data_IF_089239168168
#
_entry.id   IF_089239168168
#
_cell.length_a   1.000
_cell.length_b   1.000
_cell.length_c   1.000
_cell.angle_alpha   90.00
_cell.angle_beta   90.00
_cell.angle_gamma   90.00
#
_symmetry.space_group_name_H-M   'P 1'
#
loop_
_entity.id
_entity.type
_entity.pdbx_description
1 polymer ?
#
# COMPACT_ATOMS: atom_id res chain seq x y z
N UNK A 1 55.26 37.54 0.71
CA UNK A 1 54.59 36.89 2.26
C UNK A 1 53.26 36.15 1.61
N UNK A 2 53.53 35.21 1.30
CA UNK A 2 51.74 34.21 1.10
C UNK A 2 50.83 34.34 2.09
N UNK A 3 49.57 35.25 1.30
CA UNK A 3 48.55 35.41 2.24
C UNK A 3 47.95 33.69 2.49
N UNK A 4 48.15 33.23 3.78
CA UNK A 4 47.28 31.98 4.12
C UNK A 4 46.33 31.85 4.63
N UNK A 5 45.23 31.91 3.81
CA UNK A 5 44.26 32.33 4.25
C UNK A 5 43.65 31.25 5.03
N UNK A 6 42.66 31.11 6.16
CA UNK A 6 42.89 30.04 7.38
C UNK A 6 41.20 29.42 6.53
N UNK A 7 40.96 29.47 5.78
CA UNK A 7 40.01 28.35 5.37
C UNK A 7 40.79 27.38 4.30
N UNK A 8 42.04 27.81 4.02
CA UNK A 8 42.70 27.21 2.84
C UNK A 8 43.86 26.38 2.90
N UNK A 9 44.20 25.28 3.75
CA UNK A 9 43.05 24.06 3.32
C UNK A 9 41.87 24.44 4.49
N UNK A 10 40.64 23.93 3.87
CA UNK A 10 39.14 24.22 4.82
C UNK A 10 39.34 23.18 5.76
N UNK A 11 39.66 23.59 7.09
CA UNK A 11 40.21 22.99 8.77
C UNK A 11 38.94 22.57 9.15
N UNK A 12 37.57 23.31 8.70
CA UNK A 12 36.04 22.15 8.79
C UNK A 12 36.50 20.49 8.40
N UNK A 13 35.53 19.92 8.92
CA UNK A 13 34.95 17.93 9.21
C UNK A 13 34.09 18.40 8.29
N UNK A 14 33.52 16.97 8.03
CA UNK A 14 32.11 16.39 7.87
C UNK A 14 31.23 17.54 6.47
N UNK A 15 32.13 18.11 5.65
CA UNK A 15 31.62 18.83 4.80
C UNK A 15 30.85 20.33 5.03
N UNK A 16 32.04 20.93 6.20
CA UNK A 16 31.48 22.04 7.04
C UNK A 16 32.02 23.27 6.00
N UNK A 17 31.39 24.45 6.19
CA UNK A 17 31.75 25.53 5.44
C UNK A 17 32.54 26.19 6.10
N UNK A 18 33.86 26.68 6.10
CA UNK A 18 34.85 27.81 6.25
C UNK A 18 34.02 29.09 6.48
N UNK A 19 34.32 29.94 7.27
CA UNK A 19 33.67 31.77 7.09
C UNK A 19 34.64 32.16 7.93
N UNK A 20 35.30 33.04 7.31
CA UNK A 20 36.69 34.29 8.15
C UNK A 20 35.45 35.46 9.05
N UNK A 21 35.60 35.17 9.94
CA UNK A 21 34.89 36.05 10.81
C UNK A 21 35.92 37.20 11.47
N UNK A 22 36.70 37.93 10.93
CA UNK A 22 37.45 39.06 11.39
C UNK A 22 38.12 39.53 10.81
N UNK A 23 37.46 40.79 10.49
CA UNK A 23 38.41 41.99 9.57
C UNK A 23 39.62 42.08 10.04
N UNK A 24 41.04 42.29 9.26
CA UNK A 24 42.27 42.31 9.70
C UNK A 24 42.61 43.51 9.96
N UNK A 25 42.71 43.87 11.75
CA UNK A 25 43.03 45.05 12.41
C UNK A 25 44.43 44.88 11.44
N UNK A 26 45.17 46.11 10.73
CA UNK A 26 46.01 46.39 10.34
C UNK A 26 47.22 46.04 11.50
N UNK A 27 47.97 44.69 11.66
CA UNK A 27 49.25 44.73 12.56
C UNK A 27 49.03 43.40 12.86
N UNK A 28 47.97 42.30 12.98
CA UNK A 28 48.11 41.18 13.69
C UNK A 28 48.18 40.10 12.61
N UNK A 29 48.95 39.28 12.99
CA UNK A 29 49.00 37.71 11.47
C UNK A 29 47.86 36.91 10.94
N UNK A 30 47.16 36.89 12.05
CA UNK A 30 45.82 35.71 12.53
C UNK A 30 44.84 36.21 12.34
N UNK A 31 44.19 35.31 11.01
CA UNK A 31 42.69 35.87 10.58
C UNK A 31 41.58 34.88 10.89
N UNK A 32 40.96 35.03 12.06
CA UNK A 32 39.88 34.46 12.80
C UNK A 32 38.92 33.67 11.59
N UNK A 33 38.75 32.31 12.09
CA UNK A 33 37.57 31.43 11.38
C UNK A 33 36.63 31.14 11.75
N UNK A 34 35.48 30.56 11.31
CA UNK A 34 34.28 29.77 12.05
C UNK A 34 34.13 28.46 10.97
N UNK A 35 33.79 27.60 11.63
CA UNK A 35 33.15 26.55 11.06
C UNK A 35 31.81 26.20 11.11
N UNK A 36 31.01 26.81 9.74
CA UNK A 36 29.20 26.16 10.14
C UNK A 36 29.15 25.17 9.38
N UNK A 37 28.84 24.39 10.46
CA UNK A 37 28.65 23.44 11.20
C UNK A 37 27.21 22.43 9.71
N UNK A 38 27.22 21.35 9.25
CA UNK A 38 25.91 20.56 8.41
C UNK A 38 25.00 19.97 10.10
N UNK A 39 23.69 20.19 9.92
CA UNK A 39 22.61 19.48 10.42
C UNK A 39 23.64 18.34 11.12
N UNK A 40 23.35 17.95 12.52
CA UNK A 40 24.07 16.41 12.98
C UNK A 40 25.51 16.54 13.35
N UNK A 41 25.91 17.86 13.24
CA UNK A 41 27.57 17.63 13.79
C UNK A 41 27.81 19.31 14.28
N UNK A 42 29.20 18.73 15.67
CA UNK A 42 29.21 19.95 16.32
C UNK A 42 30.57 20.26 16.76
N UNK A 43 31.24 20.89 17.11
CA UNK A 43 32.65 21.38 17.80
C UNK A 43 33.02 22.22 16.92
N UNK A 44 34.35 22.67 17.56
CA UNK A 44 34.99 24.27 16.74
C UNK A 44 35.30 23.29 15.29
N UNK A 45 35.29 22.51 14.81
CA UNK A 45 35.72 22.27 13.66
C UNK A 45 34.86 21.42 13.15
N UNK A 46 33.37 21.14 13.67
CA UNK A 46 32.41 20.27 13.21
C UNK A 46 32.70 18.81 13.09
N UNK A 47 33.88 18.22 13.96
CA UNK A 47 34.62 17.29 14.08
C UNK A 47 33.24 16.03 14.95
N UNK A 48 32.52 16.35 15.87
CA UNK A 48 31.85 15.52 16.64
C UNK A 48 30.61 15.49 15.66
N UNK A 49 30.24 14.18 15.96
CA UNK A 49 28.81 13.68 15.54
C UNK A 49 27.66 13.94 16.28
N UNK A 50 26.48 14.59 16.57
CA UNK A 50 25.71 14.74 17.83
C UNK A 50 24.75 13.23 17.66
N UNK A 51 24.78 12.89 18.54
CA UNK A 51 23.52 11.90 18.92
C UNK A 51 22.26 11.57 18.59
N UNK A 52 22.15 11.80 17.44
CA UNK A 52 20.59 11.87 17.29
C UNK A 52 19.64 10.89 17.74
N UNK A 53 20.18 9.94 18.09
CA UNK A 53 19.57 8.73 19.01
C UNK A 53 18.90 9.34 20.26
N UNK A 54 19.68 10.36 21.34
CA UNK A 54 19.66 10.93 22.13
C UNK A 54 18.01 11.59 22.29
N UNK A 55 17.27 11.79 21.81
CA UNK A 55 15.85 12.45 21.67
C UNK A 55 15.19 11.41 21.44
N UNK A 56 15.63 10.21 21.41
CA UNK A 56 14.66 8.53 20.94
C UNK A 56 13.82 8.95 20.33
N UNK A 57 13.86 9.68 18.65
CA UNK A 57 13.38 9.97 17.39
C UNK A 57 12.42 8.52 17.08
N UNK A 58 12.77 7.20 17.10
CA UNK A 58 12.21 5.84 16.97
C UNK A 58 11.49 5.35 17.78
N UNK A 59 9.67 5.54 17.33
CA UNK A 59 8.45 5.18 18.23
C UNK A 59 7.84 3.85 17.63
N UNK A 60 7.16 3.63 18.31
CA UNK A 60 6.55 2.02 18.69
C UNK A 60 6.91 0.66 18.87
N UNK A 61 8.40 1.32 19.45
CA UNK A 61 9.44 0.56 19.77
C UNK A 61 10.53 0.22 18.98
N UNK A 62 10.60 0.88 18.20
CA UNK A 62 11.78 1.28 17.07
C UNK A 62 12.77 0.91 17.43
N UNK A 63 14.26 0.51 17.82
CA UNK A 63 15.53 0.84 17.91
C UNK A 63 16.47 1.99 17.42
N UNK A 64 16.86 3.07 17.92
CA UNK A 64 17.59 4.32 17.13
C UNK A 64 19.02 3.12 17.00
N UNK A 65 19.35 3.41 15.76
CA UNK A 65 21.03 3.70 16.21
C UNK A 65 21.32 4.85 15.15
N UNK A 66 22.71 5.50 16.07
CA UNK A 66 23.00 6.62 15.75
C UNK A 66 24.30 6.78 14.50
N UNK A 67 24.25 7.98 13.24
CA UNK A 67 24.65 7.04 11.96
C UNK A 67 25.31 8.72 12.06
N UNK A 68 26.48 9.20 11.12
CA UNK A 68 27.22 10.30 10.61
C UNK A 68 26.06 11.87 9.96
N UNK A 69 25.95 12.46 11.10
CA UNK A 69 24.65 13.38 10.74
C UNK A 69 23.49 13.04 10.65
N UNK A 70 22.89 11.78 10.81
CA UNK A 70 21.55 11.25 11.00
C UNK A 70 21.26 10.12 12.00
N UNK A 71 20.39 9.34 12.03
CA UNK A 71 19.85 8.34 12.30
C UNK A 71 19.14 7.28 11.87
N UNK A 72 19.12 6.18 11.88
CA UNK A 72 18.15 4.77 11.81
C UNK A 72 17.34 4.27 12.40
N UNK A 73 16.25 4.50 12.61
CA UNK A 73 16.01 3.44 13.12
C UNK A 73 15.61 1.75 12.48
N UNK A 74 15.52 0.92 13.33
CA UNK A 74 15.25 -0.82 13.00
C UNK A 74 13.86 -0.58 13.75
N UNK A 75 12.66 -1.02 13.01
CA UNK A 75 11.24 -0.54 13.00
C UNK A 75 10.87 -2.15 13.31
N UNK A 76 10.38 -2.78 14.56
CA UNK A 76 9.69 -3.87 14.76
C UNK A 76 8.45 -4.41 13.66
N UNK A 77 8.31 -5.50 13.14
CA UNK A 77 6.85 -5.63 12.04
C UNK A 77 5.72 -4.81 13.25
N UNK A 78 5.23 -4.92 12.48
CA UNK A 78 4.34 -4.72 11.41
C UNK A 78 5.01 -2.60 10.83
N UNK A 79 5.76 -1.84 11.78
CA UNK A 79 5.98 -0.65 11.59
C UNK A 79 7.19 -0.40 10.54
N UNK A 80 6.91 0.64 9.98
CA UNK A 80 7.94 1.45 8.97
C UNK A 80 8.06 3.01 8.93
N UNK A 81 9.20 3.57 8.69
CA UNK A 81 8.98 4.60 8.39
C UNK A 81 11.02 5.52 8.96
N UNK A 82 10.84 6.57 8.45
CA UNK A 82 11.97 7.29 9.31
C UNK A 82 12.28 6.83 10.82
N UNK A 83 11.18 6.98 11.37
CA UNK A 83 10.97 7.22 12.68
C UNK A 83 9.84 5.50 13.29
N UNK A 84 9.66 5.20 12.77
CA UNK A 84 8.79 3.94 12.67
C UNK A 84 7.29 4.04 12.84
N UNK A 85 6.75 5.23 12.66
CA UNK A 85 5.29 5.96 12.84
C UNK A 85 4.23 5.49 11.85
N UNK A 86 4.73 4.59 10.92
CA UNK A 86 3.59 4.11 9.90
C UNK A 86 3.68 2.83 10.18
N UNK A 87 2.15 2.06 9.80
CA UNK A 87 2.46 1.11 10.12
C UNK A 87 1.26 0.50 9.19
N UNK A 88 2.66 -0.43 8.32
CA UNK A 88 2.27 -1.44 7.25
C UNK A 88 1.47 -2.76 7.35
N UNK A 89 0.30 -2.49 7.67
CA UNK A 89 -0.89 -3.67 7.46
C UNK A 89 -2.10 -4.13 6.69
N UNK A 90 -1.85 -2.99 5.61
CA UNK A 90 -2.99 -3.16 4.50
C UNK A 90 -3.17 -4.40 3.75
N UNK A 91 -4.54 -4.84 3.94
CA UNK A 91 -4.54 -5.98 3.61
C UNK A 91 -4.30 -5.98 1.33
N UNK A 92 -3.88 -6.84 1.11
CA UNK A 92 -3.21 -6.30 -0.32
C UNK A 92 -4.55 -7.22 -1.20
N UNK A 93 -5.24 -7.59 -1.20
CA UNK A 93 -6.69 -7.66 -1.63
C UNK A 93 -6.58 -9.13 -2.78
N UNK A 94 -6.36 -10.13 -1.68
CA UNK A 94 -6.93 -11.28 -2.26
C UNK A 94 -8.84 -11.56 -1.51
N UNK A 95 -9.03 -11.15 -0.68
CA UNK A 95 -10.48 -10.92 -0.31
C UNK A 95 -11.35 -10.13 -1.19
N UNK A 96 -10.70 -9.08 -1.64
CA UNK A 96 -11.52 -7.63 -2.05
C UNK A 96 -11.65 -7.78 -3.36
N UNK A 97 -10.53 -8.59 -4.28
CA UNK A 97 -10.64 -8.85 -5.65
C UNK A 97 -9.28 -7.80 -6.16
N UNK A 98 -8.76 -7.34 -5.16
CA UNK A 98 -7.62 -6.00 -5.26
C UNK A 98 -6.33 -7.57 -6.15
N UNK A 99 -6.08 -8.32 -5.90
CA UNK A 99 -5.33 -9.42 -6.90
C UNK A 99 -6.22 -10.46 -7.70
N UNK A 100 -5.78 -10.28 -8.85
CA UNK A 100 -6.64 -10.88 -10.02
C UNK A 100 -6.27 -11.96 -9.96
N UNK A 101 -7.41 -13.16 -10.44
CA UNK A 101 -6.87 -14.65 -10.68
C UNK A 101 -5.46 -15.05 -11.65
N UNK A 102 -5.51 -14.19 -12.66
CA UNK A 102 -4.36 -14.26 -12.89
C UNK A 102 -3.01 -14.08 -12.73
N UNK A 103 -3.11 -13.12 -11.21
CA UNK A 103 -1.66 -13.11 -10.36
C UNK A 103 -1.42 -14.50 -9.43
N UNK A 104 -2.01 -14.93 -9.41
CA UNK A 104 -1.72 -16.35 -8.38
C UNK A 104 -1.70 -17.45 -9.06
N UNK A 105 -0.75 -18.32 -8.78
CA UNK A 105 -0.52 -19.87 -9.53
C UNK A 105 -0.16 -20.41 -8.19
N UNK A 106 0.10 -21.96 -8.65
CA UNK A 106 0.45 -22.87 -7.83
C UNK A 106 0.82 -24.19 -8.28
N UNK A 107 2.00 -24.83 -7.92
CA UNK A 107 2.14 -26.30 -8.24
C UNK A 107 1.44 -27.02 -8.89
N UNK A 108 0.12 -27.48 -8.11
CA UNK A 108 -0.45 -28.22 -8.58
C UNK A 108 -1.75 -27.73 -7.75
N UNK A 109 -2.75 -28.87 -8.50
CA UNK A 109 -4.41 -28.44 -8.17
C UNK A 109 -5.06 -29.73 -7.65
N UNK A 110 -5.61 -29.74 -6.78
CA UNK A 110 -6.51 -31.05 -6.74
C UNK A 110 -8.08 -30.91 -7.04
N UNK A 111 -7.80 -32.53 -7.55
CA UNK A 111 -9.87 -32.20 -8.37
C UNK A 111 -10.46 -33.46 -7.31
N UNK A 112 -11.82 -33.36 -7.46
CA UNK A 112 -12.52 -34.10 -6.43
C UNK A 112 -13.62 -34.73 -6.98
N UNK A 113 -14.49 -35.17 -6.63
CA UNK A 113 -15.59 -35.97 -7.11
C UNK A 113 -15.69 -36.29 -8.61
N UNK A 114 -14.99 -37.01 -9.17
CA UNK A 114 -14.56 -37.40 -10.59
C UNK A 114 -14.40 -36.24 -11.35
N UNK A 115 -13.93 -35.43 -10.71
CA UNK A 115 -13.23 -34.35 -11.63
C UNK A 115 -14.20 -33.27 -11.75
N UNK A 116 -15.12 -33.13 -11.25
CA UNK A 116 -16.52 -32.21 -10.89
C UNK A 116 -15.86 -31.00 -9.87
N UNK A 117 -15.21 -30.77 -8.89
CA UNK A 117 -14.84 -30.09 -7.92
C UNK A 117 -12.95 -30.15 -8.27
N UNK A 118 -12.40 -28.88 -8.71
CA UNK A 118 -11.69 -28.28 -8.76
C UNK A 118 -11.23 -27.36 -7.99
N UNK A 119 -10.07 -27.48 -7.34
CA UNK A 119 -10.20 -26.69 -5.62
C UNK A 119 -8.41 -26.06 -6.33
N UNK A 120 -8.40 -24.65 -7.15
CA UNK A 120 -7.45 -23.91 -7.60
C UNK A 120 -7.25 -22.76 -7.37
N UNK A 121 -6.16 -22.29 -7.02
CA UNK A 121 -5.42 -20.90 -7.07
C UNK A 121 -6.31 -20.11 -6.84
N UNK A 122 -7.29 -19.76 -7.61
CA UNK A 122 -8.02 -18.69 -7.85
C UNK A 122 -9.22 -18.76 -6.56
N UNK A 123 -9.26 -19.45 -5.99
CA UNK A 123 -10.49 -20.13 -5.16
C UNK A 123 -9.51 -19.38 -3.15
N UNK A 124 -7.89 -19.50 -3.20
CA UNK A 124 -7.09 -19.28 -2.01
C UNK A 124 -7.26 -17.76 -1.76
N UNK A 125 -9.02 -17.33 -1.76
CA UNK A 125 -9.10 -16.22 -1.18
C UNK A 125 -9.59 -16.19 0.71
N UNK A 126 -9.14 -15.26 1.18
CA UNK A 126 -9.96 -15.39 2.78
C UNK A 126 -11.05 -15.58 2.75
N UNK A 127 -11.82 -15.29 3.59
CA UNK A 127 -13.63 -15.96 3.60
C UNK A 127 -14.35 -16.34 2.42
N UNK A 128 -13.52 -17.20 1.58
CA UNK A 128 -14.69 -17.48 0.40
C UNK A 128 -15.38 -18.20 0.61
N UNK A 129 -16.58 -18.53 0.31
CA UNK A 129 -17.85 -19.23 0.47
C UNK A 129 -17.92 -20.16 -0.83
N UNK A 130 -18.58 -21.17 -0.67
CA UNK A 130 -18.92 -21.76 -1.61
C UNK A 130 -18.85 -23.60 -1.50
N UNK A 131 -19.40 -24.61 -2.04
CA UNK A 131 -18.98 -25.98 -2.23
C UNK A 131 -17.23 -25.89 -2.00
N UNK A 132 -16.61 -25.28 -3.05
CA UNK A 132 -15.53 -25.09 -3.32
C UNK A 132 -14.72 -23.86 -3.38
N UNK A 133 -13.71 -23.65 -2.36
CA UNK A 133 -13.71 -22.47 -1.90
C UNK A 133 -12.47 -21.84 -1.48
N UNK A 134 -11.18 -22.99 -1.66
CA UNK A 134 -10.00 -22.70 -1.14
C UNK A 134 -9.15 -23.57 -2.34
N UNK A 135 -8.20 -22.85 -2.31
CA UNK A 135 -7.14 -24.14 -3.33
C UNK A 135 -6.52 -25.07 -2.43
N UNK A 136 -6.63 -25.79 -3.14
CA UNK A 136 -6.02 -27.37 -2.31
C UNK A 136 -4.52 -28.01 -3.48
N UNK A 137 -3.82 -28.64 -2.47
CA UNK A 137 -2.64 -29.07 -3.70
C UNK A 137 -2.79 -30.09 -3.93
N UNK A 138 -2.93 -30.74 -5.02
CA UNK A 138 -2.52 -32.50 -5.58
C UNK A 138 -2.22 -33.30 -4.74
N UNK A 139 -2.79 -34.65 -4.27
CA UNK A 139 -2.14 -35.51 -2.95
C UNK A 139 -0.92 -36.17 -4.00
N UNK A 140 -0.33 -36.08 -4.95
CA UNK A 140 0.91 -36.61 -5.36
C UNK A 140 2.06 -35.88 -5.17
N UNK A 141 2.15 -34.32 -5.23
CA UNK A 141 2.75 -32.94 -5.20
C UNK A 141 3.07 -33.21 -3.31
N UNK A 142 4.56 -33.84 -3.27
CA UNK A 142 5.56 -34.05 -2.81
C UNK A 142 6.00 -32.21 -2.19
N UNK A 143 5.80 -31.18 -3.08
CA UNK A 143 6.70 -29.79 -2.87
C UNK A 143 5.90 -28.49 -3.22
N UNK A 144 4.23 -28.91 -2.49
CA UNK A 144 3.34 -27.90 -3.43
C UNK A 144 3.66 -26.20 -2.81
N UNK A 145 3.13 -25.57 -3.79
CA UNK A 145 3.28 -23.93 -3.32
C UNK A 145 1.92 -23.70 -3.88
N UNK A 146 2.21 -22.53 -3.48
CA UNK A 146 1.36 -21.06 -3.98
C UNK A 146 1.85 -19.90 -4.07
N UNK A 147 1.57 -19.58 -5.30
CA UNK A 147 2.35 -18.39 -5.85
C UNK A 147 1.51 -16.88 -5.84
N UNK A 148 1.85 -15.64 -5.53
CA UNK A 148 0.86 -14.25 -6.03
C UNK A 148 1.87 -13.30 -6.60
N UNK A 149 2.05 -13.02 -7.74
CA UNK A 149 2.59 -12.20 -8.82
C UNK A 149 2.25 -10.76 -8.26
N UNK A 150 2.60 -10.13 -7.18
CA UNK A 150 2.36 -8.90 -7.38
C UNK A 150 1.95 -7.52 -8.86
N UNK A 151 3.14 -8.10 -9.40
CA UNK A 151 3.24 -7.19 -10.85
C UNK A 151 3.94 -6.04 -10.22
N UNK A 152 4.34 -5.79 -9.45
CA UNK A 152 5.57 -4.82 -8.80
C UNK A 152 5.90 -4.95 -7.30
N UNK A 153 6.73 -4.64 -6.87
CA UNK A 153 7.73 -4.44 -5.49
C UNK A 153 7.01 -4.26 -4.56
N UNK A 154 6.51 -5.25 -3.28
CA UNK A 154 5.76 -5.07 -2.41
C UNK A 154 6.25 -5.26 -1.01
N UNK A 155 6.37 -4.66 0.03
CA UNK A 155 6.36 -5.07 1.16
C UNK A 155 5.53 -5.93 1.94
N UNK A 156 5.65 -7.20 2.22
CA UNK A 156 5.06 -8.10 3.02
C UNK A 156 5.14 -8.00 4.36
N UNK A 157 4.56 -7.64 5.23
CA UNK A 157 4.45 -7.94 6.82
C UNK A 157 3.85 -8.98 7.08
N UNK A 158 3.24 -9.59 7.06
CA UNK A 158 2.65 -10.61 6.90
C UNK A 158 1.27 -12.21 5.99
N UNK A 159 1.25 -12.54 6.33
CA UNK A 159 -0.21 -13.72 6.23
C UNK A 159 -1.22 -13.79 7.19
N UNK A 160 -2.74 -13.94 6.46
CA UNK A 160 -3.83 -14.30 7.36
C UNK A 160 -4.35 -15.53 6.60
N UNK A 161 -3.73 -16.90 7.02
CA UNK A 161 -4.40 -18.19 6.25
C UNK A 161 -5.57 -18.71 7.48
N UNK A 162 -6.29 -19.65 6.39
CA UNK A 162 -7.49 -20.09 7.12
C UNK A 162 -7.75 -21.77 6.09
N UNK A 163 -8.20 -22.44 6.53
CA UNK A 163 -8.59 -23.78 6.41
C UNK A 163 -10.15 -23.65 5.20
N UNK A 164 -10.12 -25.01 5.14
CA UNK A 164 -11.41 -25.36 4.25
C UNK A 164 -12.41 -26.58 4.66
N UNK A 165 -13.47 -27.28 4.72
CA UNK A 165 -14.02 -28.02 4.46
C UNK A 165 -14.44 -28.78 3.50
N UNK A 166 -14.50 -30.19 3.01
CA UNK A 166 -14.99 -31.09 2.10
C UNK A 166 -15.69 -31.95 2.42
N UNK A 167 -17.32 -32.08 2.13
CA UNK A 167 -18.25 -33.08 2.61
C UNK A 167 -17.63 -33.29 4.51
N UNK A 168 -18.05 -32.01 5.02
CA UNK A 168 -17.60 -32.37 6.54
C UNK A 168 -16.54 -32.71 7.08
N UNK A 169 -15.08 -33.05 6.10
CA UNK A 169 -13.77 -33.13 6.45
C UNK A 169 -13.13 -31.87 6.36
N UNK A 170 -12.42 -31.56 7.70
CA UNK A 170 -11.78 -29.95 7.94
C UNK A 170 -10.17 -30.49 7.45
N UNK A 171 -9.94 -29.41 6.59
CA UNK A 171 -8.63 -29.29 5.44
C UNK A 171 -7.76 -28.51 6.21
N UNK A 172 -6.63 -28.15 5.94
CA UNK A 172 -5.96 -26.80 6.32
C UNK A 172 -4.08 -27.43 6.41
N UNK A 173 -3.62 -26.31 6.45
CA UNK A 173 -2.31 -26.35 6.38
C UNK A 173 -2.11 -26.04 7.96
N UNK A 174 -1.33 -26.47 8.57
CA UNK A 174 -0.76 -26.55 10.16
C UNK A 174 0.52 -26.24 10.08
N UNK A 175 1.48 -26.23 9.27
CA UNK A 175 2.51 -25.57 9.19
C UNK A 175 3.18 -24.81 7.86
N UNK A 176 4.29 -24.17 7.51
CA UNK A 176 4.33 -23.86 6.11
C UNK A 176 5.62 -22.89 6.43
N UNK A 177 6.25 -22.32 5.23
CA UNK A 177 7.37 -21.86 4.63
C UNK A 177 7.14 -20.27 3.77
N UNK A 178 7.98 -19.53 3.84
CA UNK A 178 7.48 -18.53 2.68
C UNK A 178 8.69 -18.47 2.10
N UNK A 179 9.12 -18.31 0.79
CA UNK A 179 10.08 -17.83 -0.30
C UNK A 179 9.49 -16.51 -0.98
N UNK A 180 10.25 -16.13 -1.46
CA UNK A 180 10.18 -15.05 -2.07
C UNK A 180 11.28 -14.27 -3.03
N UNK A 181 11.05 -13.70 -4.53
CA UNK A 181 11.33 -13.66 -5.46
C UNK A 181 11.33 -12.35 -5.79
N UNK A 182 12.46 -11.29 -6.40
CA UNK A 182 12.15 -9.97 -7.20
C UNK A 182 11.74 -10.33 -8.72
N UNK A 183 12.18 -11.45 -9.58
CA UNK A 183 12.50 -11.51 -10.66
C UNK A 183 11.51 -13.19 -10.88
N UNK A 184 11.03 -13.56 -10.67
CA UNK A 184 10.30 -14.79 -10.68
C UNK A 184 10.99 -16.13 -11.05
N UNK A 185 12.22 -16.35 -10.71
CA UNK A 185 13.13 -17.18 -11.21
C UNK A 185 13.80 -17.70 -9.97
N UNK A 186 14.37 -16.55 -9.48
CA UNK A 186 15.41 -17.29 -8.03
C UNK A 186 14.53 -16.58 -6.64
N UNK A 187 14.46 -18.03 -6.24
CA UNK A 187 13.75 -17.84 -4.90
C UNK A 187 14.52 -18.26 -3.83
N UNK A 188 14.09 -17.12 -2.72
CA UNK A 188 15.00 -16.89 -1.36
C UNK A 188 13.90 -17.23 -0.56
N UNK A 189 14.38 -18.64 0.18
CA UNK A 189 13.89 -19.06 1.85
C UNK A 189 13.60 -18.20 2.51
N UNK A 190 12.46 -17.94 3.01
CA UNK A 190 12.46 -16.65 4.56
C UNK A 190 13.54 -17.34 5.97
N UNK A 191 14.10 -16.36 6.45
CA UNK A 191 14.99 -16.95 7.28
C UNK A 191 14.91 -15.42 8.14
N UNK A 192 15.16 -15.81 9.94
CA UNK A 192 14.90 -14.35 10.66
C UNK A 192 16.79 -14.62 10.97
N UNK A 193 16.94 -13.00 11.10
CA UNK A 193 17.97 -12.62 11.43
C UNK A 193 19.07 -13.50 12.54
N UNK A 194 20.17 -13.82 11.94
CA UNK A 194 20.94 -14.71 12.86
C UNK A 194 20.71 -16.69 12.80
N UNK A 195 19.53 -16.69 12.19
CA UNK A 195 19.39 -17.67 12.03
C UNK A 195 19.88 -18.71 10.37
N UNK A 196 19.87 -20.28 10.58
CA UNK A 196 20.75 -20.65 9.30
C UNK A 196 19.66 -21.54 8.67
N UNK A 197 18.93 -21.47 9.60
CA UNK A 197 17.66 -22.72 9.19
C UNK A 197 16.12 -21.85 8.61
N UNK A 198 15.37 -22.41 7.84
CA UNK A 198 14.63 -21.49 7.11
C UNK A 198 12.91 -21.39 8.17
N UNK A 199 12.76 -20.54 8.44
CA UNK A 199 11.76 -20.49 9.27
C UNK A 199 10.17 -20.72 9.14
N UNK A 200 10.03 -21.58 9.97
CA UNK A 200 8.47 -22.64 9.73
C UNK A 200 7.25 -21.99 10.54
N UNK A 201 6.38 -21.43 9.92
CA UNK A 201 5.62 -20.88 10.65
C UNK A 201 4.18 -21.38 10.84
N UNK A 202 3.35 -21.21 12.13
CA UNK A 202 1.99 -22.75 12.63
C UNK A 202 1.39 -21.73 11.38
N UNK A 203 0.63 -22.49 10.84
CA UNK A 203 -0.84 -22.37 10.57
C UNK A 203 -1.87 -23.01 10.70
N UNK A 204 -3.64 -23.15 10.44
CA UNK A 204 -4.46 -23.32 10.89
C UNK A 204 -4.44 -24.52 12.10
N UNK A 205 -5.64 -24.64 13.00
CA UNK A 205 -5.91 -25.61 13.94
C UNK A 205 -7.20 -26.20 13.78
N UNK A 206 -7.85 -25.74 12.57
CA UNK A 206 -9.36 -25.84 12.04
C UNK A 206 -9.47 -25.54 10.49
N UNK A 207 -11.05 -25.48 10.06
CA UNK A 207 -11.05 -24.73 8.70
C UNK A 207 -11.30 -23.81 8.76
N UNK A 208 -12.12 -22.93 9.87
CA UNK A 208 -12.34 -21.43 9.63
C UNK A 208 -11.73 -20.70 10.45
N UNK A 209 -10.91 -21.02 11.48
CA UNK A 209 -10.50 -19.91 12.15
C UNK A 209 -9.67 -19.11 11.15
N UNK A 210 -9.00 -18.05 11.26
CA UNK A 210 -8.17 -17.30 10.92
C UNK A 210 -7.16 -17.82 11.93
N UNK A 211 -5.65 -17.50 11.29
CA UNK A 211 -4.32 -17.46 12.06
C UNK A 211 -3.36 -16.58 11.29
N UNK A 212 -3.40 -15.40 11.68
CA UNK A 212 -1.99 -13.98 11.37
C UNK A 212 -1.01 -14.77 11.66
N UNK A 213 0.40 -14.47 11.14
CA UNK A 213 1.44 -14.93 11.02
C UNK A 213 2.40 -13.11 10.87
N UNK A 214 3.02 -12.48 11.43
CA UNK A 214 3.80 -11.57 10.87
C UNK A 214 5.01 -12.08 10.51
N UNK A 215 5.41 -11.41 9.92
CA UNK A 215 6.70 -11.42 9.24
C UNK A 215 7.93 -10.53 9.60
N UNK A 216 9.13 -10.76 10.55
CA UNK A 216 9.97 -9.90 11.34
C UNK A 216 11.19 -10.48 11.13
N UNK A 217 12.04 -10.32 10.02
CA UNK A 217 11.93 -8.96 9.36
C UNK A 217 10.65 -8.79 8.51
N UNK A 218 10.21 -7.87 7.70
CA UNK A 218 9.10 -8.06 7.03
C UNK A 218 9.81 -7.95 5.22
N UNK A 219 9.15 -8.85 4.44
CA UNK A 219 9.63 -9.35 2.80
C UNK A 219 9.46 -8.29 2.30
N UNK A 220 10.85 -7.75 1.39
CA UNK A 220 10.57 -6.71 0.18
C UNK A 220 10.63 -8.04 -1.24
N UNK A 221 9.74 -7.70 -1.78
CA UNK A 221 9.47 -9.30 -3.13
C UNK A 221 8.38 -8.84 -3.86
N UNK A 222 8.18 -8.93 -5.34
CA UNK A 222 7.45 -9.03 -6.35
C UNK A 222 6.52 -10.30 -6.41
N UNK A 223 7.21 -11.30 -6.38
CA UNK A 223 6.73 -12.68 -6.25
C UNK A 223 6.66 -13.20 -4.80
N UNK A 224 5.87 -13.91 -3.86
CA UNK A 224 5.65 -14.51 -2.59
C UNK A 224 5.08 -15.75 -2.86
N UNK A 225 5.27 -16.81 -2.33
CA UNK A 225 5.48 -18.18 -2.43
C UNK A 225 4.95 -18.98 -0.99
N UNK A 226 3.76 -19.37 -0.41
CA UNK A 226 3.41 -20.15 0.97
C UNK A 226 4.16 -21.50 0.34
N UNK A 227 4.29 -22.30 0.91
CA UNK A 227 4.91 -23.42 0.80
C UNK A 227 4.48 -24.23 2.26
N UNK A 228 3.19 -25.17 1.60
CA UNK A 228 3.12 -26.23 2.94
C UNK A 228 4.00 -26.87 3.09
N UNK A 229 3.93 -27.55 4.63
CA UNK A 229 5.41 -28.43 5.13
C UNK A 229 4.51 -29.11 5.77
N UNK A 230 3.62 -28.92 7.00
CA UNK A 230 2.72 -30.00 7.39
C UNK A 230 1.03 -29.83 7.21
N UNK A 231 0.59 -30.84 6.79
CA UNK A 231 -1.06 -30.38 6.10
C UNK A 231 -2.17 -31.57 6.96
N UNK A 232 -3.24 -31.06 7.30
CA UNK A 232 -4.37 -32.36 7.88
C UNK A 232 -5.15 -32.03 6.67
N UNK A 233 -5.21 -33.66 6.40
CA UNK A 233 -5.93 -34.24 5.44
C UNK A 233 -5.53 -34.03 4.02
N UNK A 234 -5.36 -32.78 3.50
CA UNK A 234 -4.88 -32.32 2.82
C UNK A 234 -4.34 -30.75 3.26
N UNK A 235 -3.49 -30.34 1.64
CA UNK A 235 -2.93 -29.06 1.85
C UNK A 235 -3.68 -28.13 1.08
N UNK A 236 -4.96 -27.07 2.23
CA UNK A 236 -5.88 -26.92 1.72
C UNK A 236 -5.48 -25.32 2.23
N UNK A 237 -5.55 -24.45 1.89
CA UNK A 237 -5.62 -22.73 2.03
C UNK A 237 -6.84 -21.81 1.25
N UNK A 238 -6.48 -20.73 2.31
CA UNK A 238 -7.79 -19.65 1.80
C UNK A 238 -6.63 -18.19 2.42
N UNK A 239 -6.36 -17.30 2.12
CA UNK A 239 -5.51 -16.91 2.68
C UNK A 239 -5.70 -15.04 2.49
N UNK A 240 -5.41 -14.16 3.19
CA UNK A 240 -5.04 -12.53 2.73
C UNK A 240 -3.63 -12.39 3.25
N UNK A 241 -3.26 -11.51 2.06
CA UNK A 241 -1.58 -10.65 2.33
C UNK A 241 -1.47 -9.50 2.79
N UNK A 242 -0.81 -9.44 3.75
CA UNK A 242 -0.44 -8.25 4.25
C UNK A 242 0.58 -7.66 4.19
N UNK A 243 0.98 -6.52 3.82
CA UNK A 243 1.60 -5.28 3.84
C UNK A 243 1.33 -4.32 3.22
N UNK A 244 2.02 -3.23 2.38
CA UNK A 244 1.74 -1.82 2.18
C UNK A 244 3.16 -2.05 1.12
N UNK A 245 3.15 -1.03 0.45
CA UNK A 245 3.82 -0.37 -0.88
C UNK A 245 5.33 0.21 -0.33
N UNK A 246 6.12 -0.13 -0.93
CA UNK A 246 7.96 0.33 -0.25
C UNK A 246 7.95 1.83 -0.08
N UNK A 247 7.26 2.31 -0.97
CA UNK A 247 7.52 4.72 -0.39
C UNK A 247 6.62 4.70 0.74
N UNK A 248 6.21 3.52 1.50
CA UNK A 248 5.28 3.89 2.80
C UNK A 248 3.84 4.58 2.18
N UNK A 249 3.69 5.36 1.32
CA UNK A 249 2.63 6.49 1.07
C UNK A 249 1.47 5.90 0.30
N UNK A 250 1.03 4.86 0.74
CA UNK A 250 0.00 4.24 0.38
C UNK A 250 -1.41 3.76 0.87
N UNK A 251 -1.23 4.43 1.97
CA UNK A 251 -2.50 4.72 2.96
C UNK A 251 -3.89 5.00 2.72
N UNK A 252 -5.15 4.36 3.57
CA UNK A 252 -6.02 5.14 3.15
C UNK A 252 -6.36 6.08 4.02
N UNK A 253 -6.84 7.35 3.11
CA UNK A 253 -6.68 9.00 3.14
C UNK A 253 -8.63 9.34 3.78
N UNK A 254 -8.78 7.75 3.95
CA UNK A 254 -10.03 8.30 4.93
C UNK A 254 -11.24 8.48 4.69
N UNK A 255 -11.88 7.92 3.17
CA UNK A 255 -12.67 7.66 2.35
C UNK A 255 -14.09 6.42 3.27
N UNK A 256 -13.36 5.26 3.54
CA UNK A 256 -13.98 4.50 3.97
C UNK A 256 -13.95 4.46 5.68
N UNK A 257 -13.03 5.01 6.56
CA UNK A 257 -12.59 5.03 8.02
C UNK A 257 -13.79 6.63 8.30
N UNK A 258 -14.14 7.07 7.23
CA UNK A 258 -14.69 8.43 7.85
C UNK A 258 -13.99 9.86 8.56
N UNK A 259 -12.54 9.22 7.98
CA UNK A 259 -11.83 10.69 8.92
C UNK A 259 -12.18 11.70 7.29
N UNK A 260 -12.21 11.62 6.36
CA UNK A 260 -13.06 12.27 5.34
C UNK A 260 -14.17 12.42 5.36
N UNK A 261 -14.81 13.60 6.32
CA UNK A 261 -16.29 14.44 6.97
C UNK A 261 -16.92 14.13 5.62
N UNK A 262 -18.25 14.10 5.72
CA UNK A 262 -19.13 14.22 4.63
C UNK A 262 -19.28 15.29 4.24
N UNK A 263 -18.83 16.33 4.67
CA UNK A 263 -18.94 17.97 4.14
C UNK A 263 -17.40 17.95 3.28
N UNK A 264 -16.86 17.24 3.17
CA UNK A 264 -15.40 17.66 2.06
C UNK A 264 -15.62 16.38 1.08
N UNK A 265 -16.73 16.06 1.15
CA UNK A 265 -17.05 15.08 -0.55
C UNK A 265 -18.36 15.90 -1.04
N UNK A 266 -17.95 16.47 -2.30
CA UNK A 266 -18.94 17.12 -3.19
C UNK A 266 -18.77 17.10 -4.42
N UNK A 267 -19.58 17.13 -5.25
CA UNK A 267 -20.20 16.58 -6.95
C UNK A 267 -20.75 17.46 -7.63
N UNK A 268 -20.44 17.39 -8.96
CA UNK A 268 -21.20 18.18 -9.78
C UNK A 268 -22.55 18.04 -9.96
N UNK A 269 -23.15 17.26 -9.70
CA UNK A 269 -24.55 16.38 -9.76
C UNK A 269 -24.90 15.59 -8.92
N UNK A 270 -26.06 15.15 -8.21
CA UNK A 270 -27.00 14.01 -7.52
C UNK A 270 -28.22 13.08 -8.06
N UNK A 271 -28.41 12.08 -8.53
CA UNK A 271 -29.00 11.37 -9.32
C UNK A 271 -30.01 11.02 -7.89
N UNK A 272 -31.53 10.66 -8.08
CA UNK A 272 -32.40 10.53 -7.48
C UNK A 272 -33.63 9.47 -8.03
N UNK A 273 -32.87 8.20 -7.53
CA UNK A 273 -34.23 6.95 -7.50
C UNK A 273 -35.77 7.40 -7.59
N UNK A 274 -36.38 7.11 -8.80
CA UNK A 274 -37.95 7.27 -9.42
C UNK A 274 -37.76 9.10 -8.31
N UNK A 275 -36.71 10.31 -8.18
CA UNK A 275 -37.47 11.09 -8.13
C UNK A 275 -37.64 11.52 -6.40
N UNK A 276 -37.10 10.04 -5.43
CA UNK A 276 -37.90 9.97 -4.64
C UNK A 276 -36.83 10.92 -3.47
N UNK A 277 -36.51 11.49 -2.74
CA UNK A 277 -35.48 11.79 -1.97
C UNK A 277 -34.70 10.99 -0.75
N UNK A 278 -35.65 10.08 -0.36
CA UNK A 278 -35.13 9.14 0.55
C UNK A 278 -34.06 8.23 -0.81
N UNK A 279 -34.21 7.84 -1.64
CA UNK A 279 -33.27 7.10 -2.81
C UNK A 279 -32.39 8.27 -3.38
N UNK A 280 -31.93 9.36 -2.74
CA UNK A 280 -30.59 10.12 -3.47
C UNK A 280 -29.52 9.32 -3.10
N UNK A 281 -28.60 9.62 -4.28
CA UNK A 281 -27.45 9.20 -4.37
C UNK A 281 -26.56 10.24 -4.21
N UNK A 282 -25.91 10.93 -2.67
CA UNK A 282 -25.40 12.17 -2.65
C UNK A 282 -23.77 11.34 -2.59
N UNK A 283 -23.00 13.06 -2.78
CA UNK A 283 -21.45 12.32 -3.19
C UNK A 283 -20.96 11.60 -2.16
N UNK A 284 -21.28 12.32 -0.49
CA UNK A 284 -20.75 11.50 0.61
C UNK A 284 -20.98 9.97 0.75
N UNK A 285 -21.86 9.73 -0.08
CA UNK A 285 -21.89 7.85 -0.30
C UNK A 285 -20.93 7.60 -0.63
N UNK A 286 -20.34 8.00 -1.79
CA UNK A 286 -18.95 7.42 -2.25
C UNK A 286 -17.74 6.86 -1.47
N UNK A 287 -18.31 6.04 -0.49
CA UNK A 287 -17.18 5.60 0.27
C UNK A 287 -16.74 3.98 0.06
N UNK A 288 -15.58 3.40 -0.44
CA UNK A 288 -15.64 2.27 -0.49
C UNK A 288 -16.19 1.73 0.46
N UNK A 289 -16.52 0.16 -0.28
CA UNK A 289 -17.55 -0.85 0.59
C UNK A 289 -18.61 -0.57 1.52
N UNK A 290 -18.90 0.67 1.19
CA UNK A 290 -20.41 1.22 1.76
C UNK A 290 -22.16 0.42 1.30
N UNK A 291 -22.51 0.06 2.12
CA UNK A 291 -23.28 -0.79 2.51
C UNK A 291 -24.83 -0.07 3.00
N UNK A 292 -26.25 -0.55 2.16
CA UNK A 292 -26.82 -0.04 1.95
C UNK A 292 -27.15 0.70 0.74
N UNK A 293 -29.20 0.90 0.57
CA UNK A 293 -29.92 0.81 -0.33
C UNK A 293 -29.73 2.37 -1.15
N UNK A 294 -29.11 3.60 -0.82
CA UNK A 294 -28.10 3.93 -1.33
C UNK A 294 -26.48 4.08 -0.88
N UNK A 295 -25.96 3.17 -1.66
CA UNK A 295 -24.83 3.10 -1.17
C UNK A 295 -23.28 3.60 -2.08
N UNK A 296 -23.29 4.77 -2.76
CA UNK A 296 -22.95 4.84 -3.90
C UNK A 296 -22.93 6.87 -3.96
N UNK A 297 -22.24 7.31 -4.81
CA UNK A 297 -22.25 8.26 -5.67
C UNK A 297 -23.03 8.08 -6.84
N UNK A 298 -23.98 8.74 -7.49
CA UNK A 298 -24.37 8.62 -8.78
C UNK A 298 -24.76 9.91 -9.47
N UNK A 299 -24.25 10.32 -10.80
CA UNK A 299 -24.04 11.81 -11.49
C UNK A 299 -26.14 11.84 -11.68
N UNK A 300 -26.36 12.90 -12.09
CA UNK A 300 -27.34 13.14 -12.27
C UNK A 300 -27.77 12.95 -13.80
N UNK A 301 -26.85 13.08 -14.41
CA UNK A 301 -26.74 13.13 -15.82
C UNK A 301 -25.41 12.39 -16.26
N UNK A 302 -25.60 11.84 -17.55
CA UNK A 302 -24.20 10.98 -17.48
C UNK A 302 -23.36 11.26 -19.02
N UNK A 303 -22.76 12.30 -18.56
CA UNK A 303 -21.53 13.32 -19.11
C UNK A 303 -20.30 13.03 -18.97
N UNK A 304 -19.51 13.62 -19.54
CA UNK A 304 -18.04 13.92 -19.23
C UNK A 304 -17.02 14.87 -18.54
N UNK A 305 -18.65 15.91 -18.29
CA UNK A 305 -18.40 17.03 -17.25
C UNK A 305 -18.62 16.86 -15.83
N UNK A 306 -18.99 15.44 -15.54
CA UNK A 306 -19.58 14.87 -14.19
C UNK A 306 -18.01 14.92 -13.68
N UNK A 307 -18.19 15.17 -12.50
CA UNK A 307 -17.19 15.06 -11.48
C UNK A 307 -17.13 14.91 -9.82
N UNK A 308 -16.63 14.00 -9.57
CA UNK A 308 -16.78 13.43 -7.80
C UNK A 308 -15.68 14.24 -6.86
N UNK A 309 -15.62 14.70 -6.20
CA UNK A 309 -14.35 15.64 -5.43
C UNK A 309 -14.32 15.57 -3.98
N UNK A 310 -12.91 15.84 -3.50
CA UNK A 310 -12.99 15.30 -2.32
C UNK A 310 -11.86 16.44 -1.87
N UNK A 311 -12.12 17.07 -0.59
CA UNK A 311 -10.93 17.96 0.03
C UNK A 311 -10.41 17.14 0.91
N UNK A 312 -9.29 16.92 1.03
CA UNK A 312 -8.13 16.62 2.13
C UNK A 312 -7.98 17.39 3.27
N UNK A 313 -8.69 18.56 3.21
CA UNK A 313 -8.20 19.62 4.22
C UNK A 313 -6.95 20.21 4.23
N UNK A 314 -5.76 19.58 3.79
CA UNK A 314 -3.99 20.25 3.65
C UNK A 314 -3.95 19.41 2.63
N UNK A 315 -2.75 19.60 1.83
CA UNK A 315 -1.82 19.34 0.62
C UNK A 315 -1.65 18.20 1.34
N UNK A 316 -1.66 16.61 0.48
CA UNK A 316 -1.17 15.40 0.93
C UNK A 316 -0.46 14.93 -0.40
N UNK A 317 0.38 14.09 -0.64
CA UNK A 317 1.10 13.16 -1.27
C UNK A 317 -0.22 12.06 -1.90
N UNK A 318 -0.32 12.12 -2.56
CA UNK A 318 -2.01 11.23 -3.32
C UNK A 318 -0.91 10.35 -4.26
N UNK A 319 -0.72 8.67 -3.84
CA UNK A 319 -0.48 7.62 -5.22
C UNK A 319 -1.21 6.74 -5.62
N UNK A 320 -2.62 6.93 -5.18
CA UNK A 320 -3.44 6.16 -5.88
C UNK A 320 -4.95 5.97 -5.65
N UNK A 321 -5.80 5.79 -6.24
CA UNK A 321 -7.24 5.40 -5.57
C UNK A 321 -7.52 4.06 -5.82
N UNK A 322 -8.69 3.68 -5.04
CA UNK A 322 -9.50 2.29 -5.19
C UNK A 322 -10.60 2.77 -5.92
N UNK A 323 -11.13 2.36 -6.40
CA UNK A 323 -12.63 2.33 -7.26
C UNK A 323 -13.70 1.00 -7.47
N UNK A 324 -14.90 1.50 -6.95
CA UNK A 324 -15.82 0.06 -6.93
C UNK A 324 -17.51 1.05 -7.28
N UNK A 325 -18.10 0.23 -7.93
CA UNK A 325 -19.22 0.01 -8.88
C UNK A 325 -20.38 0.36 -7.54
N UNK A 326 -21.96 -0.08 -8.21
CA UNK A 326 -22.66 -0.13 -6.84
C UNK A 326 -24.02 -0.68 -8.20
N UNK A 327 -25.02 -0.79 -7.31
CA UNK A 327 -26.14 -1.63 -7.83
C UNK A 327 -27.72 -1.07 -7.23
N UNK A 328 -28.43 -0.16 -8.05
CA UNK A 328 -29.57 0.46 -8.04
C UNK A 328 -30.65 -0.38 -8.04
N UNK A 329 -31.61 -1.07 -7.58
CA UNK A 329 -32.63 -1.93 -7.63
C UNK A 329 -32.43 -2.88 -8.35
N UNK A 330 -31.84 -3.81 -8.98
CA UNK A 330 -31.41 -4.76 -9.92
C UNK A 330 -29.99 -4.24 -11.32
N UNK A 331 -30.19 -2.89 -11.40
CA UNK A 331 -29.33 -2.90 -12.45
C UNK A 331 -27.45 -2.16 -11.76
N UNK A 332 -26.95 -3.02 -12.49
CA UNK A 332 -25.48 -3.07 -11.83
C UNK A 332 -25.15 -1.49 -13.11
N UNK A 333 -24.68 -0.76 -11.89
CA UNK A 333 -23.51 0.89 -12.34
C UNK A 333 -22.45 0.82 -11.53
N UNK A 334 -21.44 1.09 -12.94
CA UNK A 334 -19.41 1.75 -12.42
C UNK A 334 -19.26 2.44 -13.67
N UNK A 335 -18.18 3.21 -13.18
CA UNK A 335 -17.11 3.67 -14.06
C UNK A 335 -16.35 2.85 -14.90
N UNK A 336 -16.09 2.56 -16.07
CA UNK A 336 -14.90 2.25 -16.69
C UNK A 336 -13.63 2.85 -17.14
N UNK A 337 -13.84 3.77 -17.03
CA UNK A 337 -12.50 4.66 -17.48
C UNK A 337 -12.86 6.56 -16.74
N UNK A 338 -11.32 6.52 -16.14
CA UNK A 338 -12.03 7.57 -15.34
C UNK A 338 -10.26 8.79 -15.95
N UNK A 339 -10.91 10.13 -15.72
CA UNK A 339 -9.54 10.99 -15.55
C UNK A 339 -9.27 11.44 -13.99
N UNK A 340 -8.22 12.30 -13.51
CA UNK A 340 -7.77 12.14 -12.18
C UNK A 340 -7.38 13.77 -12.39
N UNK A 341 -8.11 14.77 -11.72
CA UNK A 341 -7.26 16.44 -11.41
C UNK A 341 -7.27 16.76 -10.20
N UNK A 342 -6.46 17.49 -9.83
CA UNK A 342 -5.96 17.81 -8.57
C UNK A 342 -5.65 19.52 -8.18
N UNK A 343 -5.81 19.74 -7.41
CA UNK A 343 -6.16 21.72 -6.95
C UNK A 343 -5.32 21.45 -5.62
N UNK A 344 -4.72 22.83 -5.36
CA UNK A 344 -4.06 23.01 -3.92
C UNK A 344 -5.61 24.24 -3.79
N UNK A 345 -6.16 24.97 -4.32
CA UNK A 345 -7.01 26.13 -4.01
C UNK A 345 -8.11 25.85 -4.44
N UNK A 346 -8.59 24.75 -5.03
CA UNK A 346 -9.83 24.19 -5.22
C UNK A 346 -10.08 25.15 -6.64
N UNK A 347 -9.64 26.15 -6.98
CA UNK A 347 -10.11 26.81 -8.38
C UNK A 347 -9.18 26.74 -9.67
N UNK A 348 -8.11 26.10 -9.30
CA UNK A 348 -6.87 25.86 -10.39
C UNK A 348 -7.07 24.57 -10.19
N UNK A 349 -7.10 23.81 -11.41
CA UNK A 349 -7.40 22.53 -11.86
C UNK A 349 -6.10 21.73 -12.85
N UNK A 350 -5.33 20.73 -12.40
CA UNK A 350 -4.19 19.73 -13.09
C UNK A 350 -4.86 18.84 -13.31
N UNK A 351 -4.84 18.26 -14.64
CA UNK A 351 -5.28 16.76 -15.02
C UNK A 351 -3.64 16.20 -14.54
N UNK A 352 -4.22 14.90 -14.11
CA UNK A 352 -2.88 14.16 -14.29
C UNK A 352 -2.36 13.47 -15.48
N UNK A 353 -1.24 13.93 -15.93
CA UNK A 353 -0.83 13.04 -16.84
C UNK A 353 0.38 11.83 -17.56
N UNK A 354 0.20 11.13 -18.22
CA UNK A 354 0.79 10.21 -18.41
C UNK A 354 2.33 10.50 -18.67
N UNK A 355 3.61 10.15 -17.56
CA UNK A 355 4.98 10.86 -17.61
C UNK A 355 5.58 10.20 -19.36
N UNK A 356 5.43 9.46 -19.62
CA UNK A 356 5.98 9.40 -21.72
C UNK A 356 5.68 10.14 -21.79
N UNK A 357 3.95 10.39 -22.28
CA UNK A 357 3.35 10.64 -23.53
C UNK A 357 3.10 12.19 -23.30
N UNK A 358 3.04 13.05 -22.07
CA UNK A 358 2.47 13.82 -21.21
C UNK A 358 1.30 14.25 -21.87
N UNK A 359 0.17 13.53 -22.42
CA UNK A 359 -0.96 13.56 -22.46
C UNK A 359 -1.63 13.06 -21.28
N UNK A 360 -2.93 13.82 -20.81
CA UNK A 360 -4.31 13.34 -19.83
C UNK A 360 -3.93 11.71 -19.91
N UNK A 361 -3.68 11.43 -18.69
CA UNK A 361 -3.83 9.87 -18.07
C UNK A 361 -5.34 9.58 -18.07
N UNK A 362 -5.95 8.56 -18.50
CA UNK A 362 -7.01 7.59 -18.47
C UNK A 362 -6.63 6.49 -17.78
N UNK A 363 -7.47 6.40 -16.67
CA UNK A 363 -7.20 5.21 -15.94
C UNK A 363 -8.21 4.10 -16.00
N UNK A 364 -8.21 2.74 -15.94
CA UNK A 364 -9.62 1.60 -16.31
C UNK A 364 -9.83 1.68 -15.05
N UNK A 365 -10.87 1.81 -15.17
CA UNK A 365 -12.16 2.03 -13.89
C UNK A 365 -12.54 0.37 -13.79
N UNK A 366 -14.09 0.01 -12.96
CA UNK A 366 -14.34 -1.21 -12.87
C UNK A 366 -15.00 -1.77 -14.26
N UNK A 367 -14.87 -3.23 -13.74
CA UNK A 367 -15.98 -4.55 -15.13
C UNK A 367 -16.70 -4.68 -14.33
N UNK A 368 -17.19 -4.72 -12.88
CA UNK A 368 -18.46 -4.66 -12.49
C UNK A 368 -18.75 -3.73 -10.81
N UNK A 369 -19.90 -4.15 -10.21
CA UNK A 369 -20.22 -3.07 -9.48
C UNK A 369 -19.28 -3.56 -7.83
N UNK A 370 -18.92 -4.66 -7.66
CA UNK A 370 -18.75 -4.65 -6.41
C UNK A 370 -16.73 -4.99 -6.24
N UNK A 371 -16.57 -5.44 -7.21
CA UNK A 371 -14.97 -5.85 -7.05
C UNK A 371 -13.87 -4.69 -6.89
N UNK A 372 -13.24 -4.44 -6.36
CA UNK A 372 -12.02 -3.25 -5.95
C UNK A 372 -11.14 -3.41 -7.52
N UNK A 373 -11.27 -1.81 -8.05
CA UNK A 373 -10.10 -1.19 -8.83
C UNK A 373 -9.19 -0.52 -8.17
N UNK A 374 -8.13 -0.90 -8.12
CA UNK A 374 -7.20 0.01 -7.60
C UNK A 374 -6.14 0.31 -8.85
N UNK A 375 -5.87 1.95 -8.82
CA UNK A 375 -4.82 2.61 -9.82
C UNK A 375 -3.65 3.17 -9.19
N UNK A 376 -2.54 3.02 -9.26
CA UNK A 376 -1.43 3.82 -8.81
C UNK A 376 -0.78 4.95 -10.26
N UNK A 377 -0.86 6.16 -9.31
CA UNK A 377 -0.93 7.63 -9.96
C UNK A 377 0.81 7.32 -9.93
N UNK A 378 1.61 7.20 -11.10
CA UNK A 378 3.18 6.90 -11.15
C UNK A 378 3.73 8.16 -12.55
N UNK A 379 4.24 9.32 -11.79
CA UNK A 379 4.51 9.88 -10.78
C UNK A 379 3.26 9.82 -9.96
N UNK A 380 3.38 9.96 -8.57
CA UNK A 380 2.46 10.52 -7.81
C UNK A 380 2.43 12.27 -8.31
N UNK A 381 1.21 12.71 -7.25
CA UNK A 381 0.86 13.95 -7.20
C UNK A 381 0.77 14.71 -6.11
N UNK A 382 0.81 16.00 -6.08
CA UNK A 382 0.67 16.46 -4.44
C UNK A 382 -0.77 17.12 -4.74
N UNK A 383 -1.72 17.61 -3.86
CA UNK A 383 -2.66 18.35 -3.65
C UNK A 383 -3.90 18.02 -2.72
N UNK A 384 -4.52 19.58 -2.12
CA UNK A 384 -5.56 19.16 -1.09
C UNK A 384 -6.67 18.81 -1.96
N UNK A 385 -7.16 18.90 -2.85
CA UNK A 385 -8.11 18.68 -3.63
C UNK A 385 -8.18 17.94 -4.45
N UNK A 386 -8.88 16.36 -4.79
CA UNK A 386 -8.88 15.69 -5.65
C UNK A 386 -10.17 15.34 -6.46
N UNK A 387 -10.36 15.28 -7.16
CA UNK A 387 -11.67 15.35 -8.65
C UNK A 387 -11.25 14.05 -9.57
N UNK A 388 -12.19 13.11 -9.09
CA UNK A 388 -12.15 11.87 -10.43
C UNK A 388 -13.40 12.74 -11.34
N UNK A 389 -13.16 12.91 -12.77
CA UNK A 389 -13.58 12.75 -14.04
C UNK A 389 -14.16 11.59 -15.14
N UNK A 390 -15.32 11.27 -14.63
CA UNK A 390 -15.66 9.81 -15.23
C UNK A 390 -15.52 10.12 -16.82
N UNK A 391 -15.49 9.22 -17.60
CA UNK A 391 -14.70 9.17 -19.11
C UNK A 391 -15.47 8.37 -19.79
N UNK A 392 -15.67 7.09 -19.03
CA UNK A 392 -16.83 5.81 -19.78
C UNK A 392 -17.25 5.33 -18.42
N UNK A 393 -18.59 4.87 -18.67
CA UNK A 393 -19.24 3.95 -17.88
C UNK A 393 -20.10 2.79 -18.35
N UNK A 394 -20.76 1.82 -17.32
CA UNK A 394 -21.92 1.26 -17.36
C UNK A 394 -23.05 1.78 -16.94
N UNK A 395 -24.11 1.79 -17.92
CA UNK A 395 -25.43 2.32 -17.41
C UNK A 395 -25.03 3.48 -16.66
N UNK A 396 -24.93 3.86 -15.96
CA UNK A 396 -24.92 5.00 -15.23
C UNK A 396 -23.22 5.55 -14.24
N UNK A 397 -22.79 6.61 -14.68
CA UNK A 397 -22.08 7.28 -13.90
C UNK A 397 -21.95 6.53 -12.16
N UNK A 398 -21.48 5.84 -11.78
CA UNK A 398 -21.39 5.53 -10.44
C UNK A 398 -20.61 5.18 -9.45
N UNK A 399 -19.94 5.38 -8.39
CA UNK A 399 -18.56 5.75 -7.60
C UNK A 399 -18.61 5.43 -5.98
N UNK A 400 -18.12 4.53 -5.61
CA UNK A 400 -17.46 4.05 -4.20
C UNK A 400 -16.10 4.37 -4.45
N UNK A 401 -15.19 5.15 -3.73
CA UNK A 401 -13.99 5.26 -3.53
C UNK A 401 -13.15 5.27 -2.45
N UNK A 402 -11.72 5.01 -2.57
CA UNK A 402 -10.70 4.97 -1.22
C UNK A 402 -9.87 6.15 -2.43
N UNK A 403 -9.24 6.99 -1.68
CA UNK A 403 -7.76 7.58 -2.02
C UNK A 403 -6.86 7.18 -1.42
N UNK A 404 -5.46 6.72 -1.76
CA UNK A 404 -4.53 6.28 -0.96
C UNK A 404 -3.15 7.28 -1.06
N UNK A 405 -2.45 7.31 0.07
CA UNK A 405 -1.59 8.32 0.09
C UNK A 405 -0.75 8.62 1.34
N UNK A 406 -0.30 9.60 1.94
CA UNK A 406 0.37 9.77 3.13
C UNK A 406 0.22 11.50 3.76
N UNK A 407 0.52 11.67 4.50
CA UNK A 407 0.88 12.98 5.08
C UNK A 407 2.64 12.82 5.22
N UNK A 408 3.16 13.70 4.15
CA UNK A 408 4.28 14.65 3.88
C UNK A 408 4.68 15.95 4.25
#
# INVERSE_FOLDING_TARGET
MLDLSPCNPNPCKNDAICEVTGQSRRGDVFSEYVCKCQPGFDGVHCQNNVNDCAGQPCENGGTCRDLDGDFKCHCPSPYVGKHCQLRCISLLGMEGGGIAESQISASSVRYSMLGLQRWGPELARLNNKGLVNAWSAAAHDKNPWIEINMQRKMRFTGIVSQGASRIGTAEFIKAFKVASSLDGKTYTMYRTEGERKDRVFVGNVDNDGTKTNLFDPPIIAQYIRIVPVVCRKACTLRMEMVGCELNGCSEPMGMKSRLVSNRQITASSTFRTWGIEAFTWHPHYARLDKQGKTNAWTAATNNRSEWLQVDLGSPKKITGIVTQGAKDFGSVQFVTAFKVAHSDDGQSWTIVKDGTTRTDRIFPGNSDNNVHKKNIFEPPFYGRYVRILPWEWHERITLRIELLGCDE
#
